data_IF_679785884090
#
_entry.id   IF_679785884090
#
_cell.length_a   1.000
_cell.length_b   1.000
_cell.length_c   1.000
_cell.angle_alpha   90.00
_cell.angle_beta   90.00
_cell.angle_gamma   90.00
#
_symmetry.space_group_name_H-M   'P 1'
#
loop_
_entity.id
_entity.type
_entity.pdbx_description
1 polymer ?
#
# COMPACT_ATOMS: atom_id res chain seq x y z
N UNK A 1 19.25 5.70 -1.95
CA UNK A 1 18.91 4.44 -1.25
C UNK A 1 17.59 4.74 -0.36
N UNK A 2 16.60 4.28 -1.53
CA UNK A 2 15.14 4.20 -0.97
C UNK A 2 14.63 3.82 0.05
N UNK A 3 15.04 2.27 0.10
CA UNK A 3 14.65 1.65 1.53
C UNK A 3 15.53 0.96 1.98
N UNK A 4 15.93 1.04 3.23
CA UNK A 4 17.04 -0.08 3.75
C UNK A 4 16.73 -0.71 5.36
N UNK A 5 17.38 -1.96 5.26
CA UNK A 5 16.80 -2.54 7.08
C UNK A 5 18.53 -2.91 7.06
N UNK A 6 18.88 -2.61 8.66
CA UNK A 6 19.67 -2.76 9.40
C UNK A 6 19.38 -4.37 10.43
N UNK A 7 20.61 -5.27 10.18
CA UNK A 7 19.54 -6.18 11.28
C UNK A 7 18.31 -7.05 11.55
N UNK A 8 17.30 -6.12 10.60
CA UNK A 8 16.21 -6.45 11.15
C UNK A 8 15.74 -7.94 11.70
N UNK A 9 14.93 -7.87 12.66
CA UNK A 9 14.50 -9.19 13.53
C UNK A 9 13.01 -9.21 13.77
N UNK A 10 12.57 -10.32 13.67
CA UNK A 10 11.34 -10.58 14.46
C UNK A 10 11.07 -12.13 15.11
N UNK A 11 10.90 -11.85 16.47
CA UNK A 11 10.49 -13.28 17.33
C UNK A 11 9.20 -13.34 17.70
N UNK A 12 8.67 -14.19 17.21
CA UNK A 12 7.44 -14.51 18.02
C UNK A 12 7.28 -16.18 19.06
N UNK A 13 7.25 -15.99 20.32
CA UNK A 13 7.02 -16.34 21.29
C UNK A 13 8.21 -17.04 21.25
N UNK A 14 9.33 -17.08 21.42
CA UNK A 14 10.70 -17.70 20.88
C UNK A 14 11.07 -18.37 19.31
N UNK A 15 10.04 -18.17 18.67
CA UNK A 15 10.38 -18.76 17.33
C UNK A 15 10.90 -17.11 16.35
N UNK A 16 12.04 -17.60 16.49
CA UNK A 16 12.67 -16.28 15.05
C UNK A 16 12.12 -16.51 13.80
N UNK A 17 11.27 -15.79 13.48
CA UNK A 17 10.46 -15.52 11.79
C UNK A 17 11.51 -15.21 11.22
N UNK A 18 12.22 -14.18 11.42
CA UNK A 18 13.01 -13.07 10.64
C UNK A 18 14.31 -13.03 11.79
N UNK A 19 15.85 -12.75 11.59
CA UNK A 19 16.70 -12.74 11.79
C UNK A 19 18.22 -11.96 11.24
N UNK A 20 18.09 -10.70 11.73
CA UNK A 20 19.18 -10.37 11.78
C UNK A 20 19.64 -9.78 10.28
N UNK A 21 18.52 -9.38 9.22
CA UNK A 21 18.30 -9.07 7.38
C UNK A 21 18.95 -7.59 7.43
N UNK A 22 19.95 -7.64 6.78
CA UNK A 22 19.87 -6.48 6.16
C UNK A 22 19.35 -6.59 4.50
N UNK A 23 18.83 -5.20 4.31
CA UNK A 23 18.22 -5.35 2.90
C UNK A 23 18.47 -3.82 2.31
N UNK A 24 18.26 -3.78 0.94
CA UNK A 24 18.32 -2.29 0.62
C UNK A 24 17.56 -2.50 -0.73
N UNK A 25 16.73 -1.25 -0.90
CA UNK A 25 16.56 -0.86 -2.41
C UNK A 25 16.82 0.37 -3.22
N UNK A 26 17.08 0.34 -3.70
CA UNK A 26 17.68 2.06 -4.88
C UNK A 26 16.10 2.25 -5.47
N UNK A 27 16.15 3.56 -5.57
CA UNK A 27 15.21 4.24 -6.01
C UNK A 27 15.05 3.71 -7.37
N UNK A 28 13.76 3.83 -8.56
CA UNK A 28 13.50 3.36 -9.40
C UNK A 28 13.77 1.59 -9.91
N UNK A 29 14.62 0.78 -8.76
CA UNK A 29 14.41 -0.56 -9.00
C UNK A 29 13.67 -1.36 -8.34
N UNK A 30 13.87 -2.68 -9.26
CA UNK A 30 12.65 -3.77 -9.13
C UNK A 30 13.55 -4.49 -8.50
N UNK A 31 13.04 -5.00 -6.73
CA UNK A 31 13.53 -6.26 -6.07
C UNK A 31 12.95 -6.83 -5.97
N UNK A 32 13.23 -8.34 -5.69
CA UNK A 32 12.62 -9.19 -5.71
C UNK A 32 13.25 -9.99 -4.39
N UNK A 33 12.21 -10.77 -3.72
CA UNK A 33 12.88 -11.36 -2.34
C UNK A 33 12.40 -13.14 -2.85
N UNK A 34 13.31 -13.64 -2.72
CA UNK A 34 13.01 -15.28 -3.15
C UNK A 34 13.49 -16.06 -2.09
N UNK A 35 12.96 -17.35 -2.08
CA UNK A 35 13.16 -18.43 -1.05
C UNK A 35 11.68 -19.38 -0.86
N UNK A 36 11.55 -20.54 -0.12
CA UNK A 36 10.99 -21.50 -0.04
C UNK A 36 9.72 -21.08 1.23
N UNK A 37 8.57 -21.83 1.28
CA UNK A 37 7.80 -21.68 2.23
C UNK A 37 8.33 -21.27 3.58
N UNK A 38 7.90 -20.70 4.42
CA UNK A 38 8.25 -20.50 5.65
C UNK A 38 9.63 -19.86 6.23
N UNK A 39 10.04 -19.40 5.18
CA UNK A 39 12.06 -18.62 5.26
C UNK A 39 11.54 -17.32 5.79
N UNK A 40 10.35 -16.45 6.01
CA UNK A 40 10.24 -15.78 6.67
C UNK A 40 9.90 -14.23 5.63
N UNK A 41 9.46 -15.02 4.32
CA UNK A 41 9.17 -13.43 3.58
C UNK A 41 8.04 -12.68 3.91
N UNK A 42 7.10 -13.10 3.69
CA UNK A 42 5.59 -12.73 3.86
C UNK A 42 5.66 -11.49 5.73
N UNK A 43 6.97 -12.54 6.82
CA UNK A 43 6.95 -11.85 7.98
C UNK A 43 8.03 -10.06 7.72
N UNK A 44 8.74 -10.41 6.66
CA UNK A 44 9.96 -9.33 6.77
C UNK A 44 8.91 -8.32 5.75
N UNK A 45 7.88 -8.68 4.89
CA UNK A 45 6.94 -7.12 4.31
C UNK A 45 6.50 -7.28 5.17
N UNK A 46 5.80 -7.78 6.17
CA UNK A 46 5.08 -7.25 7.34
C UNK A 46 5.77 -6.30 8.17
N UNK A 47 7.04 -5.97 8.37
CA UNK A 47 8.14 -5.77 9.57
C UNK A 47 8.08 -3.93 8.15
N UNK A 48 8.68 -4.58 7.16
CA UNK A 48 8.68 -3.17 6.43
C UNK A 48 7.86 -2.15 6.31
N UNK A 49 6.77 -2.62 5.89
CA UNK A 49 4.94 -2.17 5.91
C UNK A 49 4.52 -1.66 6.98
N UNK A 50 4.89 -1.82 8.02
CA UNK A 50 4.45 -1.51 9.63
C UNK A 50 3.18 -2.58 10.59
N UNK A 51 3.09 -3.58 9.75
CA UNK A 51 1.83 -4.50 10.08
C UNK A 51 2.84 -5.08 11.34
N UNK A 52 3.70 -5.29 11.45
CA UNK A 52 4.72 -6.16 12.52
C UNK A 52 5.61 -5.09 12.96
N UNK A 53 5.67 -4.94 14.48
CA UNK A 53 6.69 -4.46 14.89
C UNK A 53 8.08 -5.33 15.17
N UNK A 54 8.98 -4.82 14.48
CA UNK A 54 10.27 -5.63 14.93
C UNK A 54 10.95 -5.85 16.16
N UNK A 55 11.56 -6.92 16.29
CA UNK A 55 11.96 -7.59 17.73
C UNK A 55 13.32 -6.70 17.86
N UNK A 56 13.94 -6.52 16.58
CA UNK A 56 15.11 -5.45 16.76
C UNK A 56 15.65 -5.38 14.80
N UNK A 57 16.77 -4.42 15.10
CA UNK A 57 17.14 -3.54 13.85
C UNK A 57 16.49 -2.67 13.79
N UNK A 58 16.25 -2.39 12.64
CA UNK A 58 16.39 -1.00 11.77
C UNK A 58 15.46 -1.00 10.36
N UNK A 59 14.54 0.01 10.41
CA UNK A 59 13.94 0.31 8.84
C UNK A 59 13.76 1.50 8.90
N UNK A 60 14.77 2.36 7.81
CA UNK A 60 14.62 3.36 7.21
C UNK A 60 14.06 3.54 5.30
N UNK A 61 13.39 4.39 5.06
CA UNK A 61 12.79 5.20 4.27
C UNK A 61 12.90 6.06 3.71
N UNK A 62 13.66 6.71 2.64
CA UNK A 62 14.24 7.82 1.93
C UNK A 62 14.93 8.53 3.71
N UNK A 63 16.05 7.89 3.86
CA UNK A 63 16.99 8.29 5.20
C UNK A 63 15.90 8.54 6.40
N UNK A 64 14.52 8.04 6.38
CA UNK A 64 13.51 8.43 7.65
C UNK A 64 13.68 7.13 8.07
N UNK A 65 13.98 7.31 9.75
CA UNK A 65 13.79 6.24 10.67
C UNK A 65 12.52 5.57 10.91
N UNK A 66 11.83 4.41 10.14
CA UNK A 66 11.06 4.46 10.44
C UNK A 66 10.29 3.19 11.25
N UNK A 67 11.63 2.91 11.85
CA UNK A 67 11.20 1.14 12.58
C UNK A 67 10.22 1.52 13.66
N UNK A 68 9.77 0.54 13.51
CA UNK A 68 8.06 0.23 14.34
C UNK A 68 6.91 1.45 14.42
N UNK A 69 6.93 1.91 12.73
CA UNK A 69 5.52 2.66 12.18
C UNK A 69 4.62 1.90 12.15
N UNK A 70 3.27 2.22 12.22
CA UNK A 70 2.40 1.61 12.07
C UNK A 70 1.61 1.96 10.32
N UNK A 71 0.81 0.72 10.04
CA UNK A 71 0.92 0.69 8.21
C UNK A 71 0.29 2.33 8.18
N UNK A 72 -0.92 2.74 8.83
CA UNK A 72 -1.49 4.15 8.21
C UNK A 72 -0.31 5.32 8.08
N UNK A 73 0.92 5.07 8.93
CA UNK A 73 2.26 6.06 9.26
C UNK A 73 2.99 5.92 7.62
N UNK A 74 2.82 4.56 7.64
CA UNK A 74 4.24 4.24 6.17
C UNK A 74 3.49 4.63 4.94
N UNK A 75 2.46 4.30 5.14
CA UNK A 75 1.37 5.13 4.00
C UNK A 75 1.85 6.00 3.13
N UNK A 76 1.66 7.21 4.61
CA UNK A 76 1.69 8.87 4.15
C UNK A 76 3.01 8.86 4.08
N UNK A 77 4.41 8.56 4.07
CA UNK A 77 5.24 8.42 3.55
C UNK A 77 5.57 8.02 2.25
N UNK A 78 4.86 7.21 1.29
CA UNK A 78 4.62 6.91 0.28
C UNK A 78 4.97 5.34 0.06
N UNK A 79 4.91 4.62 0.95
CA UNK A 79 4.94 3.14 0.90
C UNK A 79 4.11 2.48 1.19
N UNK A 80 3.26 1.89 -0.46
CA UNK A 80 2.15 1.06 -0.79
C UNK A 80 2.30 0.02 -0.87
N UNK A 81 1.25 -0.97 -0.74
CA UNK A 81 1.62 -2.48 -0.01
C UNK A 81 -0.10 -2.82 -1.14
N UNK A 82 0.18 -3.76 -1.67
CA UNK A 82 -0.99 -4.81 -2.22
C UNK A 82 -0.74 -5.62 -1.65
N UNK A 83 -1.72 -6.68 -1.39
CA UNK A 83 -2.19 -7.97 -0.72
C UNK A 83 -2.10 -9.07 -1.54
N UNK A 84 -1.92 -10.89 -1.00
CA UNK A 84 -1.84 -11.66 -2.03
C UNK A 84 -3.59 -11.92 -2.37
N UNK A 85 -4.59 -11.49 -1.35
CA UNK A 85 -6.63 -11.54 -1.55
C UNK A 85 -6.40 -10.53 -1.85
N UNK A 86 -6.93 -9.57 -2.71
CA UNK A 86 -7.68 -8.26 -2.61
C UNK A 86 -9.11 -8.00 -2.67
N UNK A 87 -9.14 -7.42 -1.35
CA UNK A 87 -10.31 -7.02 -1.00
C UNK A 87 -10.91 -5.79 -1.36
N UNK A 88 -11.64 -5.96 -2.40
CA UNK A 88 -12.17 -4.85 -3.16
C UNK A 88 -14.00 -4.70 -2.43
N UNK A 89 -14.41 -3.51 -2.42
CA UNK A 89 -16.24 -3.41 -2.19
C UNK A 89 -17.02 -3.87 -3.31
N UNK A 90 -17.41 -5.25 -3.01
CA UNK A 90 -18.10 -5.32 -3.84
C UNK A 90 -19.01 -4.71 -4.93
N UNK A 91 -19.60 -4.29 -3.89
CA UNK A 91 -21.17 -3.92 -4.08
C UNK A 91 -20.72 -1.74 -4.78
N UNK A 92 -19.30 -1.53 -4.97
CA UNK A 92 -18.40 -0.56 -5.42
C UNK A 92 -18.55 -0.58 -6.80
N UNK A 93 -18.84 0.84 -7.62
CA UNK A 93 -17.63 0.48 -8.84
C UNK A 93 -16.03 0.07 -8.44
N UNK A 94 -15.36 0.02 -9.68
CA UNK A 94 -13.99 -0.30 -9.87
C UNK A 94 -13.14 1.05 -9.27
N UNK A 95 -13.90 2.66 -10.08
CA UNK A 95 -13.26 3.35 -9.83
C UNK A 95 -13.70 4.17 -8.15
N UNK A 96 -14.71 3.74 -7.85
CA UNK A 96 -14.89 3.99 -6.32
C UNK A 96 -13.91 3.25 -5.30
N UNK A 97 -13.66 2.15 -5.81
CA UNK A 97 -12.45 1.57 -4.63
C UNK A 97 -11.15 2.29 -5.01
N UNK A 98 -10.62 2.49 -5.93
CA UNK A 98 -9.49 3.14 -6.53
C UNK A 98 -9.59 4.58 -5.61
N UNK A 99 -10.78 5.20 -5.69
CA UNK A 99 -10.97 6.57 -5.31
C UNK A 99 -10.72 6.47 -3.47
N UNK A 100 -11.01 5.48 -2.69
CA UNK A 100 -10.95 4.90 -1.50
C UNK A 100 -9.07 5.37 -1.44
N UNK A 101 -8.91 4.61 -2.08
CA UNK A 101 -6.68 4.36 -1.84
C UNK A 101 -6.57 5.63 -1.71
N UNK A 102 -7.02 6.61 -2.48
CA UNK A 102 -6.23 8.02 -3.01
C UNK A 102 -6.77 8.63 -1.82
N UNK A 103 -8.05 8.69 -1.14
CA UNK A 103 -8.38 9.44 -0.20
C UNK A 103 -7.12 9.83 1.35
N UNK A 104 -6.93 8.60 1.54
CA UNK A 104 -5.50 8.83 2.75
C UNK A 104 -4.95 9.62 2.25
N UNK A 105 -4.73 10.09 1.35
CA UNK A 105 -3.79 11.55 0.99
C UNK A 105 -4.45 13.05 1.23
N UNK A 106 -6.12 13.01 1.19
CA UNK A 106 -6.39 13.98 1.31
C UNK A 106 -6.27 14.58 2.65
N UNK A 107 -6.81 15.73 3.13
CA UNK A 107 -6.26 16.80 4.07
C UNK A 107 -8.10 17.38 4.90
N UNK A 108 -9.00 17.37 3.61
CA UNK A 108 -10.35 17.58 4.29
C UNK A 108 -10.69 16.73 5.50
N UNK A 109 -11.49 17.82 6.36
CA UNK A 109 -11.72 16.79 7.25
C UNK A 109 -13.58 16.80 6.80
N UNK A 110 -14.12 16.07 8.21
CA UNK A 110 -15.71 15.24 7.89
C UNK A 110 -16.94 16.52 7.74
N UNK A 111 -16.30 17.60 8.62
CA UNK A 111 -17.39 19.07 8.05
C UNK A 111 -17.13 19.53 6.97
N UNK A 112 -15.50 19.40 5.95
CA UNK A 112 -15.69 20.09 4.69
C UNK A 112 -16.11 19.23 3.84
N UNK A 113 -16.87 17.55 3.90
CA UNK A 113 -17.10 16.85 3.40
C UNK A 113 -18.75 16.82 2.82
N UNK A 114 -19.43 17.35 4.15
CA UNK A 114 -20.80 17.83 4.64
C UNK A 114 -21.03 19.06 4.19
N UNK A 115 -20.43 20.19 4.10
CA UNK A 115 -20.65 21.61 3.83
C UNK A 115 -20.29 21.40 2.36
N UNK A 116 -19.86 20.45 1.17
CA UNK A 116 -19.43 20.75 0.31
C UNK A 116 -18.67 21.75 0.09
N UNK A 117 -17.55 21.89 0.69
CA UNK A 117 -16.57 23.31 0.88
C UNK A 117 -15.74 23.01 -0.57
N UNK A 118 -15.80 24.52 -1.50
CA UNK A 118 -14.81 24.29 -2.43
C UNK A 118 -13.54 23.36 -2.14
N UNK A 119 -12.98 23.67 -1.40
CA UNK A 119 -11.63 22.38 -1.48
C UNK A 119 -11.89 21.30 -1.10
N UNK A 120 -13.32 20.73 -0.28
CA UNK A 120 -13.63 19.46 -0.72
C UNK A 120 -13.90 18.95 -2.35
N UNK A 121 -14.59 20.04 -3.13
CA UNK A 121 -15.14 19.30 -4.01
C UNK A 121 -14.06 19.36 -4.93
N UNK A 122 -12.49 20.31 -4.85
CA UNK A 122 -11.28 19.98 -5.90
C UNK A 122 -10.55 18.65 -5.39
N UNK A 123 -10.54 18.86 -3.62
CA UNK A 123 -9.91 17.35 -3.40
C UNK A 123 -10.37 15.87 -4.09
N UNK A 124 -11.87 16.44 -4.32
CA UNK A 124 -12.85 15.18 -4.93
C UNK A 124 -12.43 14.76 -6.21
N UNK A 125 -12.28 16.02 -7.05
CA UNK A 125 -12.06 15.96 -8.53
C UNK A 125 -10.50 15.33 -8.34
N UNK A 126 -9.38 16.23 -7.69
CA UNK A 126 -8.21 15.35 -7.69
C UNK A 126 -8.16 14.05 -7.73
N UNK A 127 -8.73 13.58 -6.70
CA UNK A 127 -8.33 11.95 -6.61
C UNK A 127 -9.38 11.54 -7.75
N UNK A 128 -9.95 11.36 -7.96
CA UNK A 128 -10.85 11.04 -9.54
C UNK A 128 -10.29 11.13 -10.40
N UNK A 129 -9.16 11.98 -10.56
CA UNK A 129 -8.27 12.53 -11.86
C UNK A 129 -7.68 10.95 -11.78
N UNK A 130 -7.08 11.37 -10.39
CA UNK A 130 -5.48 10.63 -10.23
C UNK A 130 -5.92 8.88 -9.93
N UNK A 131 -7.19 8.55 -9.47
CA UNK A 131 -7.79 7.39 -9.83
C UNK A 131 -7.92 6.90 -11.05
N UNK A 132 -8.85 7.49 -12.30
CA UNK A 132 -8.78 6.88 -13.86
C UNK A 132 -7.22 7.09 -14.27
N UNK A 133 -6.37 8.12 -14.17
CA UNK A 133 -4.94 7.78 -14.34
C UNK A 133 -4.28 6.21 -13.85
N UNK A 134 -4.28 6.16 -12.25
CA UNK A 134 -4.40 4.94 -12.19
C UNK A 134 -4.57 3.19 -12.93
N UNK A 135 -6.02 3.56 -13.10
CA UNK A 135 -6.55 3.15 -13.81
C UNK A 135 -6.15 2.51 -15.16
N UNK A 136 -6.31 3.38 -16.32
CA UNK A 136 -5.26 3.66 -17.39
C UNK A 136 -3.94 2.99 -17.09
N UNK A 137 -3.47 3.16 -16.21
CA UNK A 137 -1.50 2.76 -16.43
C UNK A 137 -1.55 1.62 -16.20
N UNK A 138 -2.51 0.60 -15.28
CA UNK A 138 -2.85 -0.49 -14.97
C UNK A 138 -3.27 -1.25 -16.03
N UNK A 139 -3.77 -0.61 -17.23
CA UNK A 139 -4.98 -1.32 -18.63
C UNK A 139 -6.36 -1.45 -17.67
N UNK A 140 -6.79 -1.13 -16.80
CA UNK A 140 -7.82 -1.33 -16.40
C UNK A 140 -9.05 -0.14 -16.42
N UNK A 141 -8.76 0.83 -17.12
CA UNK A 141 -9.71 1.75 -17.43
C UNK A 141 -11.28 1.39 -18.21
N UNK A 142 -11.30 0.43 -18.89
CA UNK A 142 -12.11 0.05 -19.39
C UNK A 142 -13.62 -0.88 -18.34
N UNK A 143 -13.00 -0.80 -17.32
CA UNK A 143 -14.16 -1.37 -15.97
C UNK A 143 -14.00 -0.36 -14.88
N UNK A 144 -13.86 0.99 -15.50
CA UNK A 144 -13.99 2.04 -14.24
C UNK A 144 -15.23 1.88 -13.92
N UNK A 145 -16.58 1.94 -14.86
CA UNK A 145 -17.98 1.81 -13.98
C UNK A 145 -18.56 0.49 -13.64
N UNK A 146 -17.54 -0.55 -13.73
CA UNK A 146 -17.94 -2.04 -13.31
C UNK A 146 -18.14 -2.42 -11.86
N UNK A 147 -18.79 -2.83 -11.31
CA UNK A 147 -19.29 -3.39 -10.20
C UNK A 147 -17.60 -4.38 -10.11
N UNK A 148 -17.41 -4.06 -8.49
CA UNK A 148 -16.15 -5.09 -8.30
C UNK A 148 -16.42 -6.33 -8.28
N UNK A 149 -17.28 -7.08 -7.89
CA UNK A 149 -17.67 -8.17 -8.03
C UNK A 149 -18.13 -8.83 -9.43
N UNK A 150 -18.52 -8.46 -10.47
CA UNK A 150 -18.42 -7.94 -11.74
C UNK A 150 -17.09 -8.59 -12.92
N UNK A 151 -15.83 -8.18 -11.89
CA UNK A 151 -15.04 -8.23 -13.08
C UNK A 151 -14.12 -9.47 -12.68
N UNK A 152 -12.92 -9.71 -13.58
CA UNK A 152 -12.08 -11.15 -13.62
C UNK A 152 -11.28 -10.75 -12.53
N UNK A 153 -10.87 -12.05 -12.14
CA UNK A 153 -9.77 -11.97 -10.72
C UNK A 153 -8.66 -11.61 -10.89
N UNK A 154 -7.98 -11.66 -12.43
CA UNK A 154 -6.94 -11.10 -13.07
C UNK A 154 -7.48 -9.48 -13.10
N UNK A 155 -8.03 -9.06 -13.55
CA UNK A 155 -8.31 -7.67 -13.06
C UNK A 155 -8.63 -6.94 -11.89
N UNK A 156 -9.10 -7.57 -11.12
CA UNK A 156 -8.90 -7.19 -9.27
C UNK A 156 -7.69 -7.20 -9.01
N UNK A 157 -6.79 -8.05 -9.52
CA UNK A 157 -5.15 -7.90 -8.89
C UNK A 157 -5.00 -6.33 -9.67
N UNK A 158 -5.01 -6.14 -11.01
CA UNK A 158 -4.82 -4.98 -11.66
C UNK A 158 -5.02 -3.65 -10.68
N UNK A 159 -6.52 -3.89 -10.31
CA UNK A 159 -7.04 -2.66 -9.82
C UNK A 159 -6.36 -2.74 -8.08
N UNK A 160 -6.11 -3.28 -7.68
CA UNK A 160 -5.52 -3.37 -6.64
C UNK A 160 -4.29 -2.73 -6.56
N UNK A 161 -3.15 -2.82 -7.66
CA UNK A 161 -2.46 -2.30 -7.91
C UNK A 161 -2.72 -0.76 -7.79
N UNK A 162 -3.71 -0.41 -9.11
CA UNK A 162 -4.33 1.12 -8.90
C UNK A 162 -4.31 1.78 -7.58
N UNK A 163 -4.92 0.68 -7.01
CA UNK A 163 -5.68 0.99 -5.29
C UNK A 163 -3.93 1.60 -4.54
N UNK A 164 -2.80 1.51 -5.09
CA UNK A 164 -1.87 1.39 -4.23
C UNK A 164 -0.79 2.32 -4.71
N UNK A 165 -1.14 2.83 -6.06
CA UNK A 165 -0.75 4.07 -6.68
C UNK A 165 -0.68 5.17 -6.14
#
# INVERSE_FOLDING_TARGET
MLLHTEKLGKEFGGLKAVEGVDFSVEEGSVTAIIGPNGAGKSTFFNLISGFYRPTSGKVSLDGEDITGYPAHRTVKLGMARTFQVTHLFDDSTVLDNVIIGHRVRTKSNFFDAILRTPRARREERECRERALEALDFVGAAHLTDRPAASIPQEAQKRVSIALAL
#
